data_IF_222675332030
#
_entry.id   IF_222675332030
#
_cell.length_a   1.000
_cell.length_b   1.000
_cell.length_c   1.000
_cell.angle_alpha   90.00
_cell.angle_beta   90.00
_cell.angle_gamma   90.00
#
_symmetry.space_group_name_H-M   'P 1'
#
loop_
_entity.id
_entity.type
_entity.pdbx_description
1 polymer ?
#
# COMPACT_ATOMS: atom_id res chain seq x y z
N UNK A 1 7.33 2.96 4.83
CA UNK A 1 7.59 2.22 3.62
C UNK A 1 5.97 1.14 3.18
N UNK A 2 6.03 1.04 1.75
CA UNK A 2 4.48 0.86 1.90
C UNK A 2 5.03 -0.70 0.59
N UNK A 3 4.65 -2.13 1.74
CA UNK A 3 5.05 -3.31 1.20
C UNK A 3 3.42 -4.32 0.71
N UNK A 4 4.10 -5.32 0.48
CA UNK A 4 3.11 -6.81 0.92
C UNK A 4 3.58 -7.18 2.08
N UNK A 5 2.80 -8.17 2.94
CA UNK A 5 3.40 -9.30 3.62
C UNK A 5 4.34 -9.94 3.53
N UNK A 6 5.38 -9.80 3.10
CA UNK A 6 7.00 -11.08 3.19
C UNK A 6 7.51 -10.49 3.78
N UNK A 7 7.69 -10.78 4.97
CA UNK A 7 8.59 -11.20 6.17
C UNK A 7 10.05 -11.01 6.06
N UNK A 8 10.49 -11.46 4.84
CA UNK A 8 12.02 -10.60 4.56
C UNK A 8 11.84 -9.64 3.92
N UNK A 9 11.20 -8.99 3.95
CA UNK A 9 10.80 -7.90 3.41
C UNK A 9 10.79 -6.84 4.53
N UNK A 10 9.84 -7.27 5.28
CA UNK A 10 9.26 -6.36 6.87
C UNK A 10 10.89 -6.33 7.33
N UNK A 11 11.41 -7.37 7.60
CA UNK A 11 13.15 -7.92 8.59
C UNK A 11 14.10 -6.58 7.24
N UNK A 12 14.45 -6.75 6.58
CA UNK A 12 15.09 -6.33 5.37
C UNK A 12 14.76 -4.78 6.12
N UNK A 13 13.66 -3.94 6.22
CA UNK A 13 13.02 -2.73 6.70
C UNK A 13 12.92 -2.47 7.72
N UNK A 14 12.86 -3.15 8.40
CA UNK A 14 13.35 -3.06 10.08
C UNK A 14 15.17 -3.01 10.15
N UNK A 15 15.86 -3.39 9.68
CA UNK A 15 17.15 -3.79 10.20
C UNK A 15 18.22 -2.47 8.77
N UNK A 16 17.81 -2.37 8.06
CA UNK A 16 17.91 -1.41 7.16
C UNK A 16 17.87 0.62 7.14
N UNK A 17 16.22 0.55 7.12
CA UNK A 17 15.49 1.20 7.09
C UNK A 17 15.18 1.85 8.78
N UNK A 18 15.61 2.01 9.84
CA UNK A 18 15.39 1.47 11.06
C UNK A 18 14.42 2.62 11.49
N UNK A 19 14.52 4.20 10.21
CA UNK A 19 13.31 5.20 10.86
C UNK A 19 12.16 5.19 10.34
N UNK A 20 12.01 3.82 9.22
CA UNK A 20 10.50 3.77 8.52
C UNK A 20 9.38 3.17 8.92
N UNK A 21 8.70 3.65 8.63
CA UNK A 21 7.24 3.31 9.24
C UNK A 21 6.77 2.18 8.20
N UNK A 22 6.81 1.06 8.75
CA UNK A 22 6.22 0.29 7.90
C UNK A 22 4.69 0.06 7.80
N UNK A 23 4.15 0.22 6.41
CA UNK A 23 2.55 -0.14 5.75
C UNK A 23 2.53 -0.82 5.24
N UNK A 24 1.46 -2.14 5.44
CA UNK A 24 0.99 -2.65 4.50
C UNK A 24 0.06 -2.50 3.51
N UNK A 25 0.50 -3.04 2.76
CA UNK A 25 -0.32 -2.47 1.38
C UNK A 25 -2.11 -3.27 1.15
N UNK A 26 -2.61 -2.27 1.07
CA UNK A 26 -4.02 -2.63 1.61
C UNK A 26 -4.73 -3.75 0.79
N UNK A 27 -4.48 -3.64 -0.60
CA UNK A 27 -4.56 -4.04 -1.41
C UNK A 27 -4.19 -5.31 -1.82
N UNK A 28 -3.38 -5.84 -1.32
CA UNK A 28 -2.53 -7.36 -0.96
C UNK A 28 -3.37 -7.83 0.23
N UNK A 29 -3.53 -7.20 1.06
CA UNK A 29 -4.45 -7.55 2.05
C UNK A 29 -5.61 -8.14 2.01
N UNK A 30 -6.30 -7.21 1.19
CA UNK A 30 -7.67 -7.98 0.68
C UNK A 30 -7.94 -8.89 -0.01
N UNK A 31 -6.53 -8.93 -0.81
CA UNK A 31 -6.43 -10.31 -1.43
C UNK A 31 -6.11 -11.30 -0.95
N UNK A 32 -5.50 -11.59 0.30
CA UNK A 32 -4.99 -12.44 0.84
C UNK A 32 -6.27 -12.73 1.85
N UNK A 33 -7.50 -11.75 2.66
CA UNK A 33 -8.32 -11.73 2.69
C UNK A 33 -9.54 -12.93 2.04
N UNK A 34 -9.52 -12.77 1.16
CA UNK A 34 -10.28 -13.83 -0.22
C UNK A 34 -9.55 -15.56 0.52
N UNK A 35 -8.77 -15.64 0.85
CA UNK A 35 -8.24 -17.37 1.31
C UNK A 35 -9.08 -17.51 2.56
N UNK A 36 -9.72 -16.93 3.09
CA UNK A 36 -10.41 -16.79 4.25
C UNK A 36 -11.60 -17.10 4.32
N UNK A 37 -12.55 -16.79 2.73
CA UNK A 37 -13.62 -16.69 2.69
C UNK A 37 -14.07 -18.20 1.99
N UNK A 38 -15.25 -18.73 1.76
CA UNK A 38 -15.74 -19.98 1.21
C UNK A 38 -15.78 -19.32 -0.21
N UNK A 39 -15.22 -20.47 -1.25
CA UNK A 39 -14.88 -19.98 -2.57
C UNK A 39 -16.11 -19.85 -3.73
N UNK A 40 -17.29 -19.38 -2.84
CA UNK A 40 -18.32 -19.59 -3.94
C UNK A 40 -19.01 -17.93 -3.51
N UNK A 41 -18.70 -17.48 -2.54
CA UNK A 41 -19.60 -16.48 -1.75
C UNK A 41 -18.85 -15.07 -1.53
N UNK A 42 -19.55 -14.07 -2.18
CA UNK A 42 -19.85 -12.67 -1.99
C UNK A 42 -18.89 -11.77 -1.33
N UNK A 43 -18.65 -10.94 -2.51
CA UNK A 43 -17.69 -9.88 -2.24
C UNK A 43 -18.35 -8.63 -1.39
N UNK A 44 -19.12 -8.82 -0.62
CA UNK A 44 -20.08 -7.72 -0.31
C UNK A 44 -19.26 -7.46 1.24
N UNK A 45 -18.65 -8.37 2.08
CA UNK A 45 -17.96 -8.33 2.91
C UNK A 45 -16.82 -7.76 2.73
N UNK A 46 -15.92 -8.05 1.99
CA UNK A 46 -14.58 -7.62 1.19
C UNK A 46 -14.78 -6.44 0.89
N UNK A 47 -16.30 -5.81 0.09
CA UNK A 47 -16.71 -4.61 -0.41
C UNK A 47 -16.45 -3.57 0.51
N UNK A 48 -17.21 -3.89 1.91
CA UNK A 48 -17.48 -3.02 2.76
C UNK A 48 -15.91 -2.72 3.52
N UNK A 49 -14.76 -3.90 3.33
CA UNK A 49 -13.68 -3.48 4.16
C UNK A 49 -13.24 -2.74 3.10
N UNK A 50 -13.27 -2.51 1.81
CA UNK A 50 -12.36 -1.61 0.70
C UNK A 50 -13.13 -0.40 1.28
N UNK A 51 -14.11 -0.30 1.32
CA UNK A 51 -14.82 1.05 1.78
C UNK A 51 -14.06 2.03 3.35
N UNK A 52 -13.52 1.19 4.33
CA UNK A 52 -12.87 1.71 5.30
C UNK A 52 -11.52 2.41 4.79
N UNK A 53 -10.82 1.70 3.73
CA UNK A 53 -9.79 2.54 3.38
C UNK A 53 -10.02 4.00 2.52
N UNK A 54 -11.44 4.79 2.38
CA UNK A 54 -12.12 6.06 1.85
C UNK A 54 -11.81 6.48 3.02
N UNK A 55 -12.26 6.43 4.10
CA UNK A 55 -11.98 7.63 5.44
C UNK A 55 -11.30 8.15 4.88
N UNK A 56 -11.31 9.37 5.69
CA UNK A 56 -10.17 10.53 5.89
C UNK A 56 -9.49 10.05 7.31
N UNK A 57 -10.30 9.80 8.76
CA UNK A 57 -10.03 10.06 9.80
C UNK A 57 -9.49 8.60 10.28
N UNK A 58 -8.23 8.14 10.93
CA UNK A 58 -8.36 7.11 11.59
C UNK A 58 -9.49 6.70 12.69
N UNK A 59 -10.23 7.25 13.22
CA UNK A 59 -11.13 7.16 14.44
C UNK A 59 -12.72 7.14 13.52
N UNK A 60 -12.88 7.12 12.49
CA UNK A 60 -13.78 6.89 11.28
C UNK A 60 -13.78 5.39 10.83
N UNK A 61 -12.60 4.97 10.74
CA UNK A 61 -12.36 3.86 9.75
C UNK A 61 -12.04 3.08 11.25
N UNK A 62 -11.66 3.26 12.15
CA UNK A 62 -11.59 2.02 13.23
C UNK A 62 -13.14 1.73 13.52
N UNK A 63 -14.09 2.80 13.50
CA UNK A 63 -15.01 2.78 14.12
C UNK A 63 -15.85 1.60 13.02
N UNK A 64 -15.52 2.03 12.01
CA UNK A 64 -16.37 1.18 11.11
C UNK A 64 -15.17 0.18 10.97
N UNK A 65 -14.77 -0.69 11.14
CA UNK A 65 -13.68 -1.94 11.60
C UNK A 65 -14.52 -2.57 12.52
N UNK A 66 -14.82 -2.19 13.58
CA UNK A 66 -15.68 -2.57 14.89
C UNK A 66 -17.04 -2.96 14.00
N UNK A 67 -17.74 -2.09 13.55
CA UNK A 67 -19.44 -2.39 13.06
C UNK A 67 -19.20 -3.44 12.54
N UNK A 68 -17.92 -3.35 10.98
CA UNK A 68 -18.02 -4.79 9.92
C UNK A 68 -17.75 -5.99 10.68
N UNK A 69 -16.72 -5.92 12.36
CA UNK A 69 -16.58 -7.17 12.68
C UNK A 69 -18.04 -7.86 13.11
N UNK A 70 -18.57 -6.61 13.96
CA UNK A 70 -19.78 -7.03 14.80
C UNK A 70 -20.63 -7.67 13.86
N UNK A 71 -20.90 -7.17 12.73
CA UNK A 71 -21.95 -7.59 11.17
C UNK A 71 -21.76 -9.02 11.00
N UNK A 72 -19.97 -9.31 10.73
CA UNK A 72 -19.78 -10.61 10.02
C UNK A 72 -18.86 -11.39 10.43
N UNK A 73 -19.38 -11.32 12.20
CA UNK A 73 -18.41 -12.17 13.14
C UNK A 73 -19.43 -13.55 12.43
N UNK A 74 -20.46 -13.35 12.82
CA UNK A 74 -21.30 -14.46 13.01
C UNK A 74 -21.33 -15.63 11.61
N UNK A 75 -21.06 -14.84 10.63
CA UNK A 75 -21.21 -15.48 9.22
C UNK A 75 -19.97 -16.34 8.16
N UNK A 76 -18.76 -15.35 8.50
CA UNK A 76 -17.08 -15.27 8.44
C UNK A 76 -16.27 -15.31 9.57
N UNK A 77 -16.77 -16.38 10.73
CA UNK A 77 -15.43 -16.21 11.85
C UNK A 77 -14.14 -16.04 11.71
N UNK A 78 -13.88 -17.05 10.75
CA UNK A 78 -12.10 -17.36 10.42
C UNK A 78 -11.50 -16.06 9.61
N UNK A 79 -12.54 -15.35 8.56
CA UNK A 79 -12.19 -13.76 8.05
C UNK A 79 -11.71 -12.73 9.05
N UNK A 80 -13.05 -12.86 10.04
CA UNK A 80 -12.59 -11.31 10.71
C UNK A 80 -11.50 -11.76 11.78
N UNK A 81 -11.65 -13.07 12.65
CA UNK A 81 -10.67 -12.86 13.34
C UNK A 81 -9.27 -12.79 12.60
N UNK A 82 -8.90 -13.15 11.87
CA UNK A 82 -7.64 -12.52 10.44
C UNK A 82 -7.90 -11.52 10.38
N UNK A 83 -8.59 -10.74 10.26
CA UNK A 83 -8.91 -9.41 9.63
C UNK A 83 -8.59 -8.81 11.05
N UNK A 84 -9.00 -9.04 12.24
CA UNK A 84 -8.53 -8.07 13.53
C UNK A 84 -7.07 -8.40 14.00
N UNK A 85 -6.29 -9.75 13.72
CA UNK A 85 -5.14 -10.07 13.68
C UNK A 85 -3.68 -8.84 12.83
N UNK A 86 -4.68 -8.71 11.69
CA UNK A 86 -3.68 -8.14 10.41
C UNK A 86 -4.35 -6.73 10.10
N UNK A 87 -5.42 -6.41 10.66
CA UNK A 87 -5.71 -4.98 9.47
C UNK A 87 -4.69 -3.61 10.51
N UNK A 88 -4.15 -3.87 11.50
CA UNK A 88 -3.93 -2.39 12.28
C UNK A 88 -2.08 -1.96 11.09
N UNK A 89 -1.28 -3.45 10.37
CA UNK A 89 -0.49 -3.00 9.92
C UNK A 89 -0.85 -2.20 8.81
N UNK A 90 -2.16 -2.30 7.48
CA UNK A 90 -2.68 -1.55 7.38
C UNK A 90 -2.93 0.29 7.05
N UNK A 91 -3.38 0.54 8.15
CA UNK A 91 -3.64 1.69 8.84
C UNK A 91 -2.27 2.91 9.11
N UNK A 92 -1.51 2.57 9.12
CA UNK A 92 0.01 3.12 9.43
C UNK A 92 0.05 4.78 8.41
N UNK A 93 -0.93 4.45 7.17
CA UNK A 93 -0.33 5.68 6.81
C UNK A 93 -1.27 6.91 6.34
N UNK A 94 -2.33 6.72 8.29
CA UNK A 94 -3.22 7.74 8.81
C UNK A 94 -2.31 8.38 8.74
N UNK A 95 -1.05 8.00 10.02
CA UNK A 95 0.43 8.91 10.44
C UNK A 95 0.71 10.16 9.42
N UNK A 96 0.27 9.86 8.20
CA UNK A 96 1.25 10.87 7.05
C UNK A 96 -0.06 11.76 7.11
N UNK A 97 0.27 13.23 6.53
CA UNK A 97 -1.01 14.28 6.05
C UNK A 97 -1.59 13.53 4.80
N UNK A 98 -3.17 13.91 4.94
CA UNK A 98 -4.25 13.40 4.30
C UNK A 98 -4.10 13.22 2.58
N UNK A 99 -3.55 14.40 2.34
CA UNK A 99 -3.00 14.72 0.64
C UNK A 99 -1.76 13.54 -0.03
N UNK A 100 -1.32 12.38 1.00
CA UNK A 100 -0.49 11.48 1.03
C UNK A 100 -0.83 10.34 0.75
N UNK A 101 -2.23 9.91 1.51
CA UNK A 101 -2.95 9.03 2.27
C UNK A 101 -3.29 7.89 0.37
N UNK A 102 -3.88 8.46 -0.59
CA UNK A 102 -4.04 8.01 -1.54
C UNK A 102 -2.60 7.20 -1.94
N UNK A 103 -1.60 7.76 -2.21
CA UNK A 103 -0.82 7.01 -2.72
C UNK A 103 -0.03 6.05 -1.83
N UNK A 104 0.43 6.36 -0.28
CA UNK A 104 0.93 5.43 0.64
C UNK A 104 0.04 4.34 0.92
N UNK A 105 -1.42 4.06 1.16
CA UNK A 105 -2.21 3.16 1.28
C UNK A 105 -1.71 1.47 0.65
N UNK A 106 -1.25 1.86 -0.97
CA UNK A 106 -0.69 0.74 -1.77
C UNK A 106 0.36 0.44 -2.36
N UNK A 107 0.80 -0.57 -3.20
CA UNK A 107 1.89 -0.36 -4.06
C UNK A 107 1.53 -0.79 -5.63
N UNK A 108 0.16 -0.34 -5.64
CA UNK A 108 -0.12 0.40 -7.10
C UNK A 108 0.49 0.45 -8.19
N UNK A 109 1.09 1.93 -7.97
CA UNK A 109 2.30 2.58 -8.63
C UNK A 109 3.49 1.61 -8.81
N UNK A 110 4.21 0.79 -7.99
CA UNK A 110 4.95 0.04 -8.46
C UNK A 110 4.53 -0.84 -9.16
N UNK A 111 3.03 -1.38 -8.66
CA UNK A 111 3.11 -2.98 -9.98
C UNK A 111 2.87 -2.34 -11.46
N UNK A 112 2.06 -1.20 -11.69
CA UNK A 112 2.11 -0.47 -12.76
C UNK A 112 3.14 -0.04 -13.50
N UNK A 113 4.12 0.02 -12.31
CA UNK A 113 5.85 0.57 -13.44
C UNK A 113 6.19 -1.03 -13.85
N UNK A 114 6.09 -2.10 -12.89
CA UNK A 114 6.54 -3.29 -13.17
C UNK A 114 6.07 -4.33 -14.38
N UNK A 115 4.38 -3.86 -14.83
CA UNK A 115 3.93 -4.42 -15.86
C UNK A 115 4.11 -3.73 -17.10
N UNK A 116 4.43 -2.50 -16.91
CA UNK A 116 5.33 -1.64 -18.35
C UNK A 116 6.19 -2.25 -18.26
N UNK A 117 7.31 -2.21 -17.36
CA UNK A 117 8.84 -2.76 -17.88
C UNK A 117 8.59 -4.44 -18.60
N UNK A 118 7.48 -5.16 -17.74
CA UNK A 118 7.42 -6.59 -18.58
C UNK A 118 6.63 -6.15 -19.81
N UNK A 119 6.01 -5.74 -20.21
CA UNK A 119 4.85 -5.28 -21.45
C UNK A 119 6.55 -4.96 -22.41
N UNK A 120 7.36 -3.68 -21.81
CA UNK A 120 8.53 -3.36 -23.08
C UNK A 120 9.26 -4.90 -23.31
N UNK A 121 9.92 -5.07 -22.19
CA UNK A 121 10.62 -6.05 -22.30
C UNK A 121 9.95 -6.95 -23.14
N UNK A 122 9.24 -7.53 -23.06
CA UNK A 122 8.00 -8.51 -23.48
C UNK A 122 8.13 -8.44 -25.36
N UNK A 123 8.06 -6.99 -25.37
CA UNK A 123 7.54 -6.89 -27.09
C UNK A 123 9.09 -6.85 -27.68
N UNK A 124 9.92 -5.91 -27.05
CA UNK A 124 11.46 -6.65 -27.35
C UNK A 124 12.02 -8.27 -27.74
N UNK A 125 11.46 -8.67 -27.11
CA UNK A 125 11.82 -10.35 -27.02
C UNK A 125 12.95 -10.72 -27.11
N UNK A 126 13.92 -10.37 -27.64
CA UNK A 126 15.84 -10.69 -27.99
C UNK A 126 16.29 -9.56 -27.44
N UNK A 127 17.33 -9.66 -26.45
CA UNK A 127 18.00 -8.86 -26.30
C UNK A 127 19.64 -9.59 -26.28
N UNK A 128 20.36 -8.55 -27.18
CA UNK A 128 22.07 -9.13 -27.35
C UNK A 128 22.45 -9.29 -26.49
N UNK A 129 22.11 -8.91 -25.34
CA UNK A 129 22.92 -9.28 -23.94
C UNK A 129 21.94 -8.28 -22.90
N UNK A 130 22.65 -8.51 -21.70
CA UNK A 130 21.85 -8.09 -20.62
C UNK A 130 22.46 -6.51 -20.38
N UNK A 131 23.35 -5.97 -20.74
CA UNK A 131 22.93 -4.60 -20.89
C UNK A 131 22.04 -4.12 -21.57
N UNK A 132 21.96 -4.56 -22.47
CA UNK A 132 20.83 -3.90 -23.83
C UNK A 132 19.61 -4.02 -22.75
N UNK A 133 18.87 -4.76 -22.33
CA UNK A 133 18.19 -4.71 -21.22
C UNK A 133 17.95 -3.77 -20.21
N UNK A 134 18.94 -3.94 -19.17
CA UNK A 134 19.30 -2.58 -18.18
C UNK A 134 19.48 -1.25 -18.77
N UNK A 135 19.46 -1.15 -19.91
CA UNK A 135 19.45 -0.03 -20.90
C UNK A 135 18.09 0.68 -20.59
N UNK A 136 17.35 -0.49 -21.19
CA UNK A 136 15.90 -0.38 -21.49
C UNK A 136 15.28 -0.02 -20.07
N UNK A 137 15.56 -0.40 -19.12
CA UNK A 137 14.52 -0.30 -17.87
C UNK A 137 15.05 0.08 -16.99
N UNK A 138 16.49 0.94 -17.24
CA UNK A 138 17.00 2.00 -17.33
C UNK A 138 16.25 3.47 -17.22
N UNK A 139 15.75 3.50 -18.53
CA UNK A 139 15.29 5.04 -19.34
C UNK A 139 13.76 4.70 -18.91
N UNK A 140 12.90 3.66 -19.08
CA UNK A 140 11.68 3.49 -18.66
C UNK A 140 11.65 4.39 -17.04
N UNK A 141 12.55 3.91 -16.28
CA UNK A 141 12.95 4.05 -14.67
C UNK A 141 13.13 5.72 -14.58
N UNK A 142 13.77 6.02 -15.24
CA UNK A 142 14.30 7.51 -15.51
C UNK A 142 12.97 8.37 -15.92
N UNK A 143 12.29 8.17 -16.77
CA UNK A 143 11.10 8.59 -17.66
C UNK A 143 9.88 8.60 -16.85
N UNK A 144 9.82 7.63 -15.80
CA UNK A 144 8.50 7.60 -15.14
C UNK A 144 9.18 8.39 -13.94
N UNK A 145 10.57 8.55 -12.79
CA UNK A 145 10.84 9.39 -12.32
C UNK A 145 10.60 10.54 -12.98
N UNK A 146 10.88 11.23 -13.82
CA UNK A 146 10.30 12.49 -14.32
C UNK A 146 9.10 13.31 -14.52
N UNK A 147 8.40 11.97 -15.07
CA UNK A 147 6.82 12.33 -14.99
C UNK A 147 5.82 12.02 -13.31
N UNK A 148 6.84 11.63 -12.33
CA UNK A 148 6.31 11.68 -11.34
C UNK A 148 6.50 12.96 -10.52
N UNK A 149 7.58 13.79 -11.10
CA UNK A 149 8.05 15.13 -10.81
C UNK A 149 7.34 16.25 -10.87
N UNK A 150 7.34 16.05 -12.73
CA UNK A 150 6.72 17.47 -13.47
C UNK A 150 5.20 17.03 -13.33
N UNK A 151 3.86 16.21 -13.38
CA UNK A 151 2.98 15.98 -13.63
C UNK A 151 1.96 16.52 -11.88
N UNK A 152 2.65 15.77 -10.98
CA UNK A 152 1.79 15.71 -9.64
C UNK A 152 2.73 15.00 -8.65
N UNK A 153 3.70 15.81 -8.44
CA UNK A 153 4.94 14.96 -7.10
C UNK A 153 3.71 14.06 -6.39
N UNK A 154 4.52 12.63 -6.64
CA UNK A 154 3.71 11.96 -6.00
C UNK A 154 3.59 12.26 -4.41
N UNK A 155 4.98 12.30 -4.00
CA UNK A 155 4.20 12.86 -2.36
C UNK A 155 4.71 14.28 -2.40
N UNK A 156 4.48 15.36 -2.00
CA UNK A 156 4.57 16.61 -1.63
C UNK A 156 5.57 16.63 -0.44
N UNK A 157 6.93 16.62 -0.40
CA UNK A 157 7.40 16.80 0.53
C UNK A 157 7.14 17.90 1.72
N UNK A 158 7.25 19.10 1.21
CA UNK A 158 6.84 20.30 2.05
C UNK A 158 5.71 19.87 3.31
N UNK A 159 4.34 19.22 2.72
CA UNK A 159 3.41 19.27 3.38
C UNK A 159 4.02 18.65 4.93
N UNK A 160 4.97 16.80 3.88
CA UNK A 160 5.41 16.09 5.02
C UNK A 160 6.16 16.89 6.15
N UNK A 161 6.93 17.70 5.87
CA UNK A 161 8.20 18.43 6.58
C UNK A 161 7.31 18.95 7.70
N UNK A 162 6.17 20.23 7.09
CA UNK A 162 5.70 20.96 7.85
C UNK A 162 4.83 19.95 9.08
N UNK A 163 3.77 19.38 8.36
CA UNK A 163 3.23 18.24 9.48
C UNK A 163 3.98 17.65 10.56
N UNK A 164 5.83 17.25 10.37
CA UNK A 164 6.70 16.97 11.07
C UNK A 164 7.11 18.12 12.27
N UNK A 165 7.32 19.59 11.76
CA UNK A 165 7.80 20.41 12.70
C UNK A 165 6.47 20.35 13.51
N UNK A 166 4.78 20.62 13.01
CA UNK A 166 3.95 20.89 13.98
C UNK A 166 3.76 19.81 15.05
N UNK A 167 4.15 18.65 14.75
CA UNK A 167 3.86 16.94 15.47
C UNK A 167 5.24 17.61 16.70
N UNK A 168 6.42 18.00 16.55
CA UNK A 168 7.85 18.47 17.45
C UNK A 168 7.25 19.73 18.08
N UNK A 169 6.79 20.49 17.83
CA UNK A 169 5.89 21.78 19.13
C UNK A 169 4.83 21.22 19.74
N UNK A 170 4.41 20.40 18.75
CA UNK A 170 2.90 20.04 20.01
C UNK A 170 3.26 19.07 21.50
N UNK A 171 4.45 18.09 20.83
CA UNK A 171 4.64 17.31 21.94
C UNK A 171 6.48 17.67 22.73
N UNK A 172 6.84 18.75 22.60
CA UNK A 172 7.39 20.21 23.34
C UNK A 172 6.40 21.01 24.34
#
# INVERSE_FOLDING_TARGET
MVSDDHEGLKKAIAECLSGAAWQRCYVHFLRNAIDHLPRKRDDDCLQELRWLYDRRQLKEAKADIKAWIEKWQSRYSKLVAWVEDNIEETLTYYRLPLAHHRNMKSTNMLERFNEEIRRRTRVARIFPNEASCLRLVRALAVEQHERWQEDHRYLNMAILKEAQRERLKTAA
#
